data_IF_746645048769
#
_entry.id   IF_746645048769
#
_cell.length_a   1.000
_cell.length_b   1.000
_cell.length_c   1.000
_cell.angle_alpha   90.00
_cell.angle_beta   90.00
_cell.angle_gamma   90.00
#
_symmetry.space_group_name_H-M   'P 1'
#
loop_
_entity.id
_entity.type
_entity.pdbx_description
1 polymer ?
#
# COMPACT_ATOMS: atom_id res chain seq x y z
N UNK A 1 -31.54 20.90 -7.20
CA UNK A 1 -31.95 19.79 -7.90
C UNK A 1 -31.09 18.43 -8.02
N UNK A 2 -31.28 17.62 -6.89
CA UNK A 2 -30.22 16.75 -6.95
C UNK A 2 -29.93 15.79 -7.94
N UNK A 3 -28.68 16.19 -8.41
CA UNK A 3 -28.34 14.64 -9.77
C UNK A 3 -28.34 13.61 -9.16
N UNK A 4 -28.34 12.55 -9.67
CA UNK A 4 -28.32 11.27 -9.02
C UNK A 4 -26.87 11.12 -9.10
N UNK A 5 -26.36 9.80 -8.29
CA UNK A 5 -25.05 10.25 -7.81
C UNK A 5 -24.43 8.94 -9.18
N UNK A 6 -23.60 9.17 -9.63
CA UNK A 6 -23.00 8.60 -10.55
C UNK A 6 -22.35 6.53 -10.16
N UNK A 7 -22.66 5.89 -11.30
CA UNK A 7 -22.09 4.81 -10.84
C UNK A 7 -20.62 4.66 -10.94
N UNK A 8 -19.92 5.71 -11.37
CA UNK A 8 -18.49 6.13 -11.13
C UNK A 8 -18.05 6.36 -9.58
N UNK A 9 -18.65 7.13 -9.06
CA UNK A 9 -18.62 8.31 -8.06
C UNK A 9 -17.64 7.15 -6.81
N UNK A 10 -18.05 6.23 -6.26
CA UNK A 10 -17.24 5.43 -5.62
C UNK A 10 -16.15 5.10 -5.91
N UNK A 11 -16.26 4.12 -7.22
CA UNK A 11 -14.78 3.50 -7.60
C UNK A 11 -13.84 4.67 -7.90
N UNK A 12 -14.17 5.76 -8.33
CA UNK A 12 -12.99 7.30 -8.33
C UNK A 12 -12.61 7.74 -7.39
N UNK A 13 -13.85 7.22 -6.04
CA UNK A 13 -13.02 8.31 -4.66
C UNK A 13 -12.44 7.20 -3.75
N UNK A 14 -12.65 5.87 -4.08
CA UNK A 14 -11.95 4.69 -3.74
C UNK A 14 -10.72 5.13 -4.02
N UNK A 15 -10.20 4.93 -5.50
CA UNK A 15 -8.93 5.30 -6.25
C UNK A 15 -8.07 6.67 -5.49
N UNK A 16 -8.96 7.62 -5.28
CA UNK A 16 -8.39 9.17 -4.65
C UNK A 16 -7.94 8.70 -3.59
N UNK A 17 -8.34 7.98 -2.37
CA UNK A 17 -8.06 7.23 -1.17
C UNK A 17 -6.39 6.46 -1.18
N UNK A 18 -6.47 5.64 -2.53
CA UNK A 18 -5.76 4.99 -2.88
C UNK A 18 -4.19 5.44 -3.53
N UNK A 19 -4.68 6.43 -3.55
CA UNK A 19 -3.26 7.71 -4.35
C UNK A 19 -3.35 8.14 -3.16
N UNK A 20 -3.53 8.85 -1.92
CA UNK A 20 -3.05 8.96 -0.55
C UNK A 20 -1.83 8.12 0.09
N UNK A 21 -2.52 6.77 0.00
CA UNK A 21 -1.96 5.78 0.74
C UNK A 21 -0.40 5.46 -0.23
N UNK A 22 -0.19 5.61 -1.15
CA UNK A 22 0.81 5.33 -1.89
C UNK A 22 1.62 6.96 -2.14
N UNK A 23 1.35 7.61 -1.80
CA UNK A 23 2.14 8.98 -1.61
C UNK A 23 2.33 9.11 -0.15
N UNK A 24 2.15 8.19 0.93
CA UNK A 24 2.39 8.07 2.36
C UNK A 24 1.98 9.27 2.65
N UNK A 25 0.76 10.11 1.72
CA UNK A 25 -0.33 11.20 2.36
C UNK A 25 -1.12 11.45 3.50
N UNK A 26 -1.23 10.28 4.53
CA UNK A 26 -2.12 9.54 5.71
C UNK A 26 -2.86 10.61 5.99
N UNK A 27 -2.41 11.85 6.51
CA UNK A 27 -3.23 13.16 6.80
C UNK A 27 -4.29 13.43 5.89
N UNK A 28 -4.15 13.31 4.57
CA UNK A 28 -4.84 14.00 3.70
C UNK A 28 -6.11 12.65 3.74
N UNK A 29 -5.73 11.58 3.31
CA UNK A 29 -6.56 10.19 3.78
C UNK A 29 -7.35 10.31 4.52
N UNK A 30 -7.04 10.53 5.86
CA UNK A 30 -8.26 10.61 7.01
C UNK A 30 -9.09 12.31 6.70
N UNK A 31 -8.47 13.32 6.68
CA UNK A 31 -9.46 14.36 6.35
C UNK A 31 -10.40 14.32 5.10
N UNK A 32 -9.93 13.43 3.97
CA UNK A 32 -10.89 12.86 2.74
C UNK A 32 -12.00 12.10 3.40
N UNK A 33 -11.48 10.96 4.35
CA UNK A 33 -12.42 10.03 5.10
C UNK A 33 -13.44 10.58 6.04
N UNK A 34 -13.18 11.64 6.74
CA UNK A 34 -14.11 12.73 7.20
C UNK A 34 -14.69 13.28 6.84
N UNK A 35 -14.71 13.46 5.14
CA UNK A 35 -15.74 14.38 4.40
C UNK A 35 -16.89 13.37 3.71
N UNK A 36 -16.75 11.94 3.94
CA UNK A 36 -17.47 11.44 3.22
C UNK A 36 -19.14 11.01 4.20
N UNK A 37 -19.93 10.68 3.16
CA UNK A 37 -21.44 10.36 4.33
C UNK A 37 -21.22 8.90 4.78
N UNK A 38 -21.88 8.96 5.82
CA UNK A 38 -21.86 7.32 5.95
C UNK A 38 -22.33 6.18 5.34
N UNK A 39 -22.75 6.87 4.23
CA UNK A 39 -23.34 5.64 3.34
C UNK A 39 -22.23 5.25 2.36
N UNK A 40 -21.29 6.56 2.33
CA UNK A 40 -20.62 5.83 1.06
C UNK A 40 -19.26 5.50 1.40
N UNK A 41 -19.31 5.32 3.27
CA UNK A 41 -17.85 4.38 4.10
C UNK A 41 -18.34 3.09 4.06
N UNK A 42 -19.77 2.69 3.99
CA UNK A 42 -20.38 1.13 3.48
C UNK A 42 -19.86 0.81 2.05
N UNK A 43 -19.59 1.09 1.12
CA UNK A 43 -19.01 0.85 -0.27
C UNK A 43 -17.86 -0.04 -0.23
N UNK A 44 -17.40 -1.04 -0.43
CA UNK A 44 -16.82 -1.87 -0.97
C UNK A 44 -15.48 -1.19 -1.66
N UNK A 45 -15.53 -0.23 -2.18
CA UNK A 45 -14.48 0.42 -2.76
C UNK A 45 -13.54 1.10 -1.60
N UNK A 46 -14.58 1.86 -0.79
CA UNK A 46 -13.97 2.84 0.55
C UNK A 46 -13.58 1.60 1.31
N UNK A 47 -14.40 0.96 2.03
CA UNK A 47 -13.59 -0.15 2.79
C UNK A 47 -12.44 -0.66 2.59
N UNK A 48 -11.76 -1.19 1.27
CA UNK A 48 -10.74 -1.76 0.64
C UNK A 48 -9.93 -0.70 1.28
N UNK A 49 -9.96 0.71 0.93
CA UNK A 49 -8.64 1.78 1.44
C UNK A 49 -8.74 1.86 2.51
N UNK A 50 -9.50 1.64 3.30
CA UNK A 50 -9.12 2.03 5.02
C UNK A 50 -8.87 0.12 5.63
N UNK A 51 -9.39 -0.66 5.13
CA UNK A 51 -8.91 -1.61 5.65
C UNK A 51 -6.99 -1.61 5.18
N UNK A 52 -6.55 -1.29 4.00
CA UNK A 52 -5.26 -0.54 3.70
C UNK A 52 -4.55 0.10 4.38
N UNK A 53 -5.50 1.20 4.71
CA UNK A 53 -4.58 1.96 5.43
C UNK A 53 -4.69 1.27 7.28
N UNK A 54 -5.33 0.58 7.74
CA UNK A 54 -5.46 0.12 8.98
C UNK A 54 -3.85 -1.17 8.82
N UNK A 55 -3.93 -1.71 7.74
CA UNK A 55 -2.81 -3.20 7.29
C UNK A 55 -1.32 -2.36 7.37
N UNK A 56 -1.44 -0.88 7.04
CA UNK A 56 0.14 0.01 6.72
C UNK A 56 0.28 0.62 8.01
N UNK A 57 -0.70 1.04 8.67
CA UNK A 57 -0.31 1.44 10.13
C UNK A 57 0.07 0.04 10.99
N UNK A 58 -0.50 -0.85 11.08
CA UNK A 58 -0.05 -2.31 11.68
C UNK A 58 1.35 -2.66 11.25
N UNK A 59 1.80 -2.41 9.97
CA UNK A 59 2.72 -2.96 9.43
C UNK A 59 2.67 -4.55 8.88
N UNK A 60 1.47 -4.87 8.87
CA UNK A 60 0.66 -6.32 8.42
C UNK A 60 0.60 -6.16 6.88
N UNK A 61 1.95 -6.31 6.47
CA UNK A 61 1.99 -5.75 4.26
C UNK A 61 1.35 -7.20 3.93
N UNK A 62 1.44 -8.14 4.17
CA UNK A 62 0.98 -9.47 3.98
C UNK A 62 -0.53 -9.84 3.70
N UNK A 63 -1.14 -8.86 4.68
CA UNK A 63 -2.55 -8.41 4.11
C UNK A 63 -2.46 -7.62 2.87
N UNK A 64 -2.24 -6.52 2.57
CA UNK A 64 -1.61 -5.38 1.53
C UNK A 64 -1.34 -6.85 0.30
N UNK A 65 -0.89 -7.31 0.19
CA UNK A 65 -0.64 -7.97 -0.83
C UNK A 65 -1.68 -8.88 -1.24
N UNK A 66 -2.67 -9.42 0.04
CA UNK A 66 -3.54 -10.76 -0.14
C UNK A 66 -4.98 -9.65 -0.46
N UNK A 67 -4.80 -8.30 -0.34
CA UNK A 67 -5.58 -7.44 -0.75
C UNK A 67 -5.65 -7.07 -2.12
N UNK A 68 -4.55 -7.45 -2.86
CA UNK A 68 -4.24 -7.18 -4.42
C UNK A 68 -5.48 -8.20 -5.05
N UNK A 69 -5.84 -9.44 -4.75
CA UNK A 69 -6.12 -10.25 -5.07
C UNK A 69 -7.92 -10.02 -5.20
N UNK A 70 -7.93 -9.10 -3.82
CA UNK A 70 -9.26 -8.92 -3.27
C UNK A 70 -10.10 -7.78 -4.19
N UNK A 71 -9.07 -7.34 -4.78
CA UNK A 71 -9.16 -5.52 -5.56
C UNK A 71 -11.05 -5.33 -6.16
N UNK A 72 -11.77 -4.81 -5.57
CA UNK A 72 -12.98 -4.60 -6.46
C UNK A 72 -13.24 -3.88 -7.29
N UNK A 73 -12.30 -3.66 -8.21
CA UNK A 73 -12.20 -3.21 -9.36
C UNK A 73 -10.58 -3.57 -9.76
N UNK A 74 -10.76 -3.48 -11.53
CA UNK A 74 -9.59 -3.82 -12.16
C UNK A 74 -8.17 -2.42 -12.11
N UNK A 75 -9.04 -1.11 -11.97
CA UNK A 75 -8.21 -0.38 -12.34
C UNK A 75 -7.19 -0.07 -11.08
N UNK A 76 -7.66 -0.94 -10.04
CA UNK A 76 -7.12 -0.71 -8.59
C UNK A 76 -5.84 -1.13 -8.50
N UNK A 77 -5.74 -2.31 -9.48
CA UNK A 77 -4.51 -3.01 -9.31
C UNK A 77 -3.18 -2.68 -9.75
N UNK A 78 -3.16 -1.43 -10.56
CA UNK A 78 -1.66 -0.19 -10.61
C UNK A 78 -1.10 0.35 -9.37
N UNK A 79 -2.44 0.39 -8.71
CA UNK A 79 -2.21 1.60 -7.67
C UNK A 79 -1.50 0.89 -6.85
N UNK A 80 -2.15 -1.09 -6.39
CA UNK A 80 -1.99 -1.79 -5.59
C UNK A 80 -0.16 -2.12 -5.85
N UNK A 81 -0.20 -2.35 -7.02
CA UNK A 81 1.46 -2.51 -7.37
C UNK A 81 2.36 -1.52 -7.02
N UNK A 82 1.88 -0.13 -6.53
CA UNK A 82 2.32 1.00 -6.87
C UNK A 82 2.83 1.39 -5.13
N UNK A 83 1.45 0.65 -4.35
CA UNK A 83 1.59 0.76 -2.82
C UNK A 83 2.21 -0.45 -2.65
N UNK A 84 2.37 -1.78 -2.86
CA UNK A 84 3.59 -3.03 -2.61
C UNK A 84 4.99 -2.46 -2.59
N UNK A 85 5.45 -1.63 -3.93
CA UNK A 85 6.09 -0.84 -4.04
C UNK A 85 7.05 0.13 -2.96
N UNK A 86 5.96 0.83 -2.62
CA UNK A 86 6.14 1.64 -1.44
C UNK A 86 6.07 1.41 -0.30
N UNK A 87 5.71 0.13 0.36
CA UNK A 87 5.67 -0.50 1.65
C UNK A 87 7.23 -1.02 1.61
N UNK A 88 7.48 -1.58 0.49
CA UNK A 88 9.07 -2.33 0.19
C UNK A 88 10.10 -1.40 0.30
N UNK A 89 9.75 -0.18 0.01
CA UNK A 89 11.02 0.86 0.06
C UNK A 89 10.59 1.67 1.63
N UNK A 90 9.72 1.43 2.19
CA UNK A 90 9.70 2.07 3.48
C UNK A 90 10.30 1.16 4.51
N UNK A 91 10.04 -0.40 4.46
CA UNK A 91 11.19 -1.20 5.36
C UNK A 91 12.13 -1.36 4.82
N UNK A 92 12.07 -1.26 3.70
CA UNK A 92 14.02 -1.22 3.51
C UNK A 92 14.63 -0.14 4.08
N UNK A 93 14.30 1.60 4.02
CA UNK A 93 14.48 2.28 4.79
C UNK A 93 14.39 2.10 6.64
N UNK A 94 13.70 1.19 6.78
CA UNK A 94 13.61 0.75 8.51
C UNK A 94 14.58 0.07 8.76
N UNK A 95 14.57 -1.11 7.74
CA UNK A 95 15.21 -2.23 8.77
C UNK A 95 16.94 -1.50 8.04
N UNK A 96 17.38 -0.58 7.11
CA UNK A 96 18.43 -0.34 7.15
C UNK A 96 19.10 1.04 8.41
N UNK A 97 18.07 1.61 9.38
CA UNK A 97 18.34 2.05 10.50
C UNK A 97 18.36 1.14 11.64
N UNK A 98 17.30 0.29 11.51
CA UNK A 98 17.62 -0.68 12.60
C UNK A 98 18.35 -1.83 12.79
N UNK A 99 18.95 -2.43 11.82
CA UNK A 99 20.27 -3.48 11.60
C UNK A 99 21.47 -2.91 10.88
N UNK A 100 22.68 -3.07 11.33
CA UNK A 100 23.74 -3.37 10.59
C UNK A 100 23.64 -4.49 9.70
N UNK A 101 23.88 -5.52 9.76
CA UNK A 101 23.43 -6.84 9.58
C UNK A 101 22.04 -7.09 9.31
N UNK A 102 22.13 -8.17 7.98
CA UNK A 102 20.78 -9.02 7.87
C UNK A 102 20.82 -9.90 7.24
N UNK A 103 20.37 -11.45 7.86
CA UNK A 103 20.57 -12.20 6.66
C UNK A 103 19.62 -12.22 5.61
N UNK A 104 20.37 -13.09 4.35
CA UNK A 104 19.45 -13.44 2.99
C UNK A 104 17.69 -13.47 3.25
N UNK A 105 17.30 -14.43 4.09
CA UNK A 105 16.59 -15.36 4.57
C UNK A 105 15.57 -13.95 5.57
N UNK A 106 16.20 -13.64 6.37
CA UNK A 106 15.43 -12.32 6.98
C UNK A 106 14.98 -10.89 6.06
N UNK A 107 15.96 -10.53 5.47
CA UNK A 107 15.76 -9.62 4.20
C UNK A 107 14.52 -9.99 3.42
N UNK A 108 14.40 -10.93 2.67
CA UNK A 108 13.93 -11.20 1.96
C UNK A 108 12.35 -11.48 2.87
N UNK A 109 11.99 -12.16 3.59
CA UNK A 109 11.13 -11.59 4.62
C UNK A 109 10.68 -10.11 5.03
N UNK A 110 11.44 -9.77 5.27
CA UNK A 110 11.59 -8.27 5.70
C UNK A 110 10.83 -7.19 5.05
N UNK A 111 11.63 -7.66 3.03
CA UNK A 111 11.01 -6.86 2.37
C UNK A 111 10.13 -7.14 0.93
N UNK A 112 9.42 -8.39 1.92
CA UNK A 112 8.55 -9.43 1.75
C UNK A 112 8.56 -9.58 -0.11
N UNK A 113 10.08 -9.95 -0.11
CA UNK A 113 10.50 -10.63 -1.70
C UNK A 113 10.27 -12.07 -1.87
N UNK A 114 9.85 -12.78 -3.13
CA UNK A 114 9.33 -13.48 -3.28
C UNK A 114 10.51 -15.04 -3.83
N UNK A 115 11.65 -14.28 -4.11
CA UNK A 115 12.81 -15.16 -4.49
C UNK A 115 13.98 -14.02 -4.20
N UNK A 116 15.16 -14.89 -3.61
CA UNK A 116 16.22 -14.65 -4.00
C UNK A 116 16.81 -13.56 -4.77
N UNK A 117 16.72 -14.06 -5.97
CA UNK A 117 16.86 -13.04 -7.33
C UNK A 117 16.37 -11.62 -7.29
N UNK A 118 14.76 -11.66 -6.44
CA UNK A 118 14.04 -10.47 -6.47
C UNK A 118 15.01 -9.27 -5.56
N UNK A 119 15.38 -10.16 -4.57
CA UNK A 119 15.92 -9.25 -3.36
C UNK A 119 17.25 -9.00 -3.77
N UNK A 120 17.95 -9.52 -4.80
CA UNK A 120 18.98 -8.99 -4.94
C UNK A 120 19.34 -8.08 -5.94
N UNK A 121 17.96 -7.99 -7.24
CA UNK A 121 17.82 -7.12 -7.12
C UNK A 121 17.44 -5.68 -7.16
N UNK A 122 16.38 -5.72 -6.06
CA UNK A 122 16.20 -5.00 -5.11
C UNK A 122 17.34 -4.10 -4.31
N UNK A 123 18.09 -4.69 -3.77
CA UNK A 123 19.56 -4.70 -3.20
C UNK A 123 19.85 -3.92 -4.51
N UNK A 124 20.70 -3.98 -5.38
CA UNK A 124 20.92 -3.27 -6.00
C UNK A 124 20.52 -2.10 -6.86
N UNK A 125 19.14 -1.80 -6.66
CA UNK A 125 18.24 -0.72 -7.63
C UNK A 125 18.79 -0.10 -6.39
N UNK A 126 18.30 -0.37 -4.84
CA UNK A 126 18.50 0.39 -4.03
C UNK A 126 19.76 0.85 -3.40
N UNK A 127 20.93 0.45 -4.04
CA UNK A 127 22.01 0.49 -3.18
C UNK A 127 21.81 0.68 -1.69
N UNK A 128 21.50 -0.41 -0.99
CA UNK A 128 21.26 -0.25 0.18
C UNK A 128 22.55 -0.91 0.92
N UNK A 129 23.28 -1.34 0.76
CA UNK A 129 24.24 -2.13 1.02
C UNK A 129 25.71 -1.56 0.13
N UNK A 130 26.69 -0.67 1.06
CA UNK A 130 28.03 -0.81 1.08
C UNK A 130 28.34 -2.04 2.29
N UNK A 131 29.16 -3.02 2.01
CA UNK A 131 29.44 -4.13 2.16
C UNK A 131 28.42 -5.54 2.19
N UNK A 132 28.14 -5.98 1.19
CA UNK A 132 27.95 -7.79 0.38
C UNK A 132 29.17 -7.67 0.83
#
# INVERSE_FOLDING_TARGET
GCTPPSPQEYPILGLNLLRFLVQNRIAEFHTELELLSYAALENPCIKHAVELEQSLREGAYNCVLSARQTVPHETYAYFMDLLAKTVRDENARCSKKAYDYLSISDARKMLLCSSDQELAEYIKKVKLMRGL
#
